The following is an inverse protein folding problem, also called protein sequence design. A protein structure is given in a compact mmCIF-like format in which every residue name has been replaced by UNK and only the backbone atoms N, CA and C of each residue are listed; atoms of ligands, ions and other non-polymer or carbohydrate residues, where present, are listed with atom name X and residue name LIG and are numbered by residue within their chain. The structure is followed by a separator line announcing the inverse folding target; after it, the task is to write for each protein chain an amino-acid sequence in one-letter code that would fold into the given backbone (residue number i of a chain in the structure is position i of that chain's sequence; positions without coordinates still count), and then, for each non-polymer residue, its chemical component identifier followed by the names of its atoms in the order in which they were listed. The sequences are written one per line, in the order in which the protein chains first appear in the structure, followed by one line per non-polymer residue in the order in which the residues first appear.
data_IF_206790069685
#
_entry.id   IF_206790069685
#
_cell.length_a   1.000
_cell.length_b   1.000
_cell.length_c   1.000
_cell.angle_alpha   90.00
_cell.angle_beta   90.00
_cell.angle_gamma   90.00
#
_symmetry.space_group_name_H-M   'P 1'
#
loop_
_entity.id
_entity.type
_entity.pdbx_description
1 polymer ?
#
# COMPACT_ATOMS: atom_id res chain seq x y z
N UNK A 1 -46.41 -2.60 75.10
CA UNK A 1 -46.39 -3.96 76.09
C UNK A 1 -46.79 -5.16 75.61
N UNK A 2 -45.91 -6.00 74.99
CA UNK A 2 -46.35 -7.21 74.16
C UNK A 2 -47.07 -7.99 75.70
N UNK A 3 -47.98 -8.98 75.09
CA UNK A 3 -49.37 -8.94 76.19
C UNK A 3 -49.29 -10.82 75.28
N UNK A 4 -49.24 -12.05 75.98
CA UNK A 4 -49.50 -13.33 75.75
C UNK A 4 -50.73 -13.75 76.39
N UNK A 5 -51.99 -14.76 75.81
CA UNK A 5 -52.92 -14.63 76.27
C UNK A 5 -52.44 -15.80 77.13
N UNK A 6 -53.06 -16.25 77.99
CA UNK A 6 -52.05 -17.51 79.36
C UNK A 6 -53.77 -18.01 79.96
N UNK A 7 -53.89 -19.23 79.61
CA UNK A 7 -55.12 -20.34 80.71
C UNK A 7 -54.63 -20.45 82.18
N UNK A 8 -55.19 -20.12 83.03
CA UNK A 8 -54.23 -20.47 84.36
C UNK A 8 -55.85 -21.04 85.14
N UNK A 9 -55.62 -22.12 86.01
CA UNK A 9 -56.68 -22.52 86.85
C UNK A 9 -56.90 -21.43 87.83
N UNK A 10 -58.20 -21.17 88.18
CA UNK A 10 -58.65 -20.28 89.12
C UNK A 10 -59.94 -21.22 89.90
N UNK A 11 -59.33 -20.62 91.38
CA UNK A 11 -59.81 -21.80 92.52
C UNK A 11 -61.57 -20.82 92.23
N UNK A 12 -62.57 -21.64 91.92
CA UNK A 12 -63.59 -20.85 91.99
C UNK A 12 -64.88 -21.72 93.52
N UNK A 13 -64.38 -20.86 94.53
CA UNK A 13 -64.88 -21.05 95.79
C UNK A 13 -66.64 -21.50 96.32
N UNK A 14 -67.30 -21.09 94.99
CA UNK A 14 -68.60 -21.48 95.61
C UNK A 14 -68.67 -23.05 94.67
N UNK A 15 -67.82 -23.78 93.75
CA UNK A 15 -68.42 -24.94 93.39
C UNK A 15 -66.97 -25.53 93.76
N UNK A 16 -66.15 -25.36 94.53
CA UNK A 16 -65.21 -25.68 95.04
C UNK A 16 -64.37 -27.16 94.17
N UNK A 17 -64.02 -25.86 92.96
CA UNK A 17 -63.14 -26.78 91.72
C UNK A 17 -62.63 -26.03 91.28
N UNK A 18 -61.27 -26.52 90.26
CA UNK A 18 -60.35 -25.28 89.57
C UNK A 18 -61.05 -24.90 88.26
N UNK A 19 -61.56 -24.18 87.71
CA UNK A 19 -61.86 -23.90 86.28
C UNK A 19 -60.72 -22.97 85.50
N UNK A 20 -60.32 -23.00 84.23
CA UNK A 20 -59.39 -22.43 83.33
C UNK A 20 -60.15 -20.92 83.15
N UNK A 21 -59.58 -19.57 83.46
CA UNK A 21 -59.93 -18.34 82.89
C UNK A 21 -58.42 -17.83 82.12
N UNK A 22 -58.75 -16.83 80.73
CA UNK A 22 -57.71 -16.57 79.60
C UNK A 22 -57.33 -14.91 80.82
N UNK A 23 -55.98 -15.41 80.45
CA UNK A 23 -55.23 -13.64 81.32
C UNK A 23 -54.60 -13.16 80.54
N UNK A 24 -54.73 -11.69 80.13
CA UNK A 24 -53.57 -11.32 79.44
C UNK A 24 -52.83 -10.57 80.41
N UNK A 25 -51.19 -11.49 80.18
CA UNK A 25 -49.80 -11.47 81.09
C UNK A 25 -49.12 -10.63 79.97
N UNK A 26 -48.60 -9.47 80.48
CA UNK A 26 -47.55 -8.75 80.35
C UNK A 26 -46.28 -9.12 79.88
N UNK A 27 -45.70 -9.58 78.99
CA UNK A 27 -44.56 -10.19 79.09
C UNK A 27 -43.64 -9.31 79.33
N UNK A 28 -43.04 -9.26 80.77
CA UNK A 28 -42.02 -8.73 81.28
C UNK A 28 -40.50 -9.59 81.11
N UNK A 29 -39.70 -9.50 80.47
CA UNK A 29 -38.55 -9.63 80.77
C UNK A 29 -37.79 -9.50 81.29
N UNK A 30 -37.20 -10.15 82.49
CA UNK A 30 -35.95 -9.67 83.13
C UNK A 30 -35.16 -8.89 83.14
N UNK A 31 -34.39 -7.79 83.75
CA UNK A 31 -33.41 -6.73 83.39
C UNK A 31 -32.34 -7.45 83.00
N UNK A 32 -32.09 -8.65 83.37
CA UNK A 32 -31.31 -9.73 82.75
C UNK A 32 -31.05 -10.21 81.37
N UNK A 33 -32.29 -10.36 81.48
CA UNK A 33 -32.66 -11.07 79.92
C UNK A 33 -32.98 -9.87 79.01
N UNK A 34 -33.14 -8.74 79.12
CA UNK A 34 -33.46 -7.78 78.25
C UNK A 34 -31.67 -7.36 77.73
N UNK A 35 -30.83 -7.37 78.18
CA UNK A 35 -29.46 -7.15 78.35
C UNK A 35 -29.13 -8.43 77.27
N UNK A 36 -29.08 -9.41 78.23
CA UNK A 36 -28.56 -10.88 76.81
C UNK A 36 -29.45 -10.74 75.55
N UNK A 37 -30.62 -10.07 75.00
CA UNK A 37 -31.05 -10.17 73.81
C UNK A 37 -30.20 -8.99 73.07
N UNK A 38 -30.55 -7.82 73.85
CA UNK A 38 -29.60 -6.73 73.39
C UNK A 38 -27.89 -6.83 73.13
N UNK A 39 -27.30 -8.07 73.84
CA UNK A 39 -26.04 -8.00 73.55
C UNK A 39 -26.06 -9.27 72.24
N UNK A 40 -27.24 -9.96 72.09
CA UNK A 40 -26.83 -11.36 70.89
C UNK A 40 -27.29 -10.45 69.73
N UNK A 41 -27.88 -9.29 69.87
CA UNK A 41 -28.52 -8.39 68.71
C UNK A 41 -27.33 -7.78 67.99
N UNK A 42 -26.60 -7.12 68.86
CA UNK A 42 -25.28 -6.44 68.73
C UNK A 42 -23.90 -7.77 68.15
N UNK A 43 -24.30 -9.21 68.50
CA UNK A 43 -22.86 -10.20 67.52
C UNK A 43 -23.54 -10.60 66.77
N UNK A 44 -24.98 -10.87 66.68
CA UNK A 44 -25.77 -10.68 65.37
C UNK A 44 -25.54 -9.87 64.30
N UNK A 45 -25.26 -8.62 64.37
CA UNK A 45 -25.07 -7.91 63.64
C UNK A 45 -23.85 -7.44 63.36
N UNK A 46 -22.52 -7.39 64.29
CA UNK A 46 -21.71 -7.41 63.92
C UNK A 46 -20.93 -9.05 63.01
N UNK A 47 -21.63 -9.98 63.39
CA UNK A 47 -21.04 -11.16 62.42
C UNK A 47 -21.84 -10.81 60.91
N UNK A 48 -22.85 -10.25 60.91
CA UNK A 48 -23.58 -9.80 59.34
C UNK A 48 -22.56 -9.18 58.63
N UNK A 49 -21.71 -8.26 59.17
CA UNK A 49 -21.03 -7.60 58.63
C UNK A 49 -19.43 -8.16 58.21
N UNK A 50 -18.65 -8.92 59.16
CA UNK A 50 -17.70 -9.56 59.29
C UNK A 50 -17.78 -10.79 57.68
N UNK A 51 -18.69 -11.76 57.99
CA UNK A 51 -19.38 -12.70 57.10
C UNK A 51 -19.62 -11.65 55.76
N UNK A 52 -19.93 -10.76 55.50
CA UNK A 52 -19.84 -10.13 54.17
C UNK A 52 -18.54 -9.63 53.95
N UNK A 53 -17.78 -9.35 54.07
CA UNK A 53 -16.18 -8.79 54.55
C UNK A 53 -15.67 -10.14 54.22
N UNK A 54 -15.87 -11.28 54.76
CA UNK A 54 -15.11 -12.29 54.20
C UNK A 54 -15.58 -12.68 53.14
N UNK A 55 -16.67 -12.71 52.50
CA UNK A 55 -16.88 -13.32 51.45
C UNK A 55 -16.03 -12.06 50.25
N UNK A 56 -16.38 -11.47 50.46
CA UNK A 56 -15.75 -9.96 49.40
C UNK A 56 -14.12 -10.32 49.59
N UNK A 57 -13.73 -10.17 50.62
CA UNK A 57 -11.85 -10.45 50.43
C UNK A 57 -11.49 -11.60 50.26
N UNK A 58 -12.29 -13.31 50.07
CA UNK A 58 -12.12 -14.88 49.70
C UNK A 58 -12.69 -14.68 48.07
N UNK A 59 -13.05 -13.37 47.45
CA UNK A 59 -13.69 -13.10 46.08
C UNK A 59 -12.37 -12.66 45.68
N UNK A 60 -12.03 -11.47 46.04
CA UNK A 60 -10.87 -10.80 45.70
C UNK A 60 -8.96 -11.48 45.51
N UNK A 61 -9.18 -12.37 46.55
CA UNK A 61 -8.25 -13.64 47.18
C UNK A 61 -8.17 -14.64 45.91
N UNK A 62 -9.82 -14.67 45.03
CA UNK A 62 -10.09 -16.05 43.91
C UNK A 62 -9.52 -14.97 43.24
N UNK A 63 -9.72 -14.08 42.51
CA UNK A 63 -9.21 -13.03 41.66
C UNK A 63 -8.14 -12.62 41.39
N UNK A 64 -6.99 -12.89 42.37
CA UNK A 64 -5.80 -12.76 42.11
C UNK A 64 -5.26 -11.19 42.75
N UNK A 65 -6.37 -10.83 42.80
CA UNK A 65 -5.88 -9.45 44.04
C UNK A 65 -4.54 -9.19 44.88
N UNK A 66 -4.19 -10.18 45.27
CA UNK A 66 -3.14 -10.52 46.74
C UNK A 66 -3.58 -11.87 46.98
N UNK A 67 -1.95 -12.12 47.50
CA UNK A 67 -1.72 -13.83 47.88
C UNK A 67 -2.69 -14.34 48.85
N UNK A 68 -3.27 -15.60 48.86
CA UNK A 68 -4.28 -16.51 50.16
C UNK A 68 -3.47 -16.52 51.38
N UNK A 69 -1.89 -16.45 51.40
CA UNK A 69 -1.65 -15.56 52.55
C UNK A 69 -1.51 -14.87 53.18
N UNK A 70 -2.35 -13.68 52.75
CA UNK A 70 -2.75 -12.49 53.28
C UNK A 70 -4.24 -12.58 53.70
N UNK A 71 -5.24 -13.76 53.79
CA UNK A 71 -6.47 -13.54 54.12
C UNK A 71 -6.61 -13.69 55.54
N UNK A 72 -5.95 -14.21 56.34
CA UNK A 72 -6.30 -14.39 57.84
C UNK A 72 -5.97 -12.67 58.23
N UNK A 73 -5.06 -12.09 57.69
CA UNK A 73 -4.46 -10.86 58.23
C UNK A 73 -5.74 -9.75 57.65
N UNK A 74 -6.39 -9.74 56.76
CA UNK A 74 -7.53 -9.21 56.09
C UNK A 74 -9.01 -9.26 57.40
N UNK A 75 -8.65 -10.80 57.50
CA UNK A 75 -9.69 -10.84 58.35
C UNK A 75 -10.08 -10.40 59.62
N UNK A 76 -8.58 -10.35 60.43
CA UNK A 76 -8.01 -9.29 61.48
C UNK A 76 -8.41 -8.34 61.27
N UNK A 77 -7.51 -7.61 60.49
CA UNK A 77 -8.12 -5.83 59.77
C UNK A 77 -9.41 -5.90 60.27
N UNK A 78 -10.20 -6.37 59.56
CA UNK A 78 -12.05 -6.67 59.53
C UNK A 78 -13.03 -7.05 60.71
N UNK A 79 -12.40 -7.68 61.69
CA UNK A 79 -12.88 -7.73 63.11
C UNK A 79 -12.40 -6.75 63.38
N UNK A 80 -11.54 -6.15 63.72
CA UNK A 80 -11.01 -4.67 64.50
C UNK A 80 -12.36 -3.71 63.82
N UNK A 81 -12.00 -2.99 62.89
CA UNK A 81 -12.96 -2.36 62.40
C UNK A 81 -14.17 -2.71 62.74
N UNK A 82 -14.79 -3.72 62.47
CA UNK A 82 -16.43 -4.62 62.90
C UNK A 82 -16.33 -3.94 64.47
N UNK A 83 -15.27 -4.26 65.42
CA UNK A 83 -15.03 -4.01 66.51
C UNK A 83 -15.18 -2.58 67.10
N UNK A 84 -14.51 -1.43 66.00
CA UNK A 84 -14.57 0.00 66.60
C UNK A 84 -15.91 0.31 66.16
N UNK A 85 -16.38 -0.15 64.87
CA UNK A 85 -18.00 0.34 64.28
C UNK A 85 -19.11 0.04 65.53
N UNK A 86 -19.06 -0.89 66.28
CA UNK A 86 -19.72 -1.58 67.11
C UNK A 86 -19.76 -0.90 68.57
N UNK A 87 -18.71 -1.03 68.88
CA UNK A 87 -18.23 -0.91 70.57
C UNK A 87 -18.95 0.83 70.68
N UNK A 88 -19.23 1.82 70.01
CA UNK A 88 -19.84 2.84 70.49
C UNK A 88 -21.61 2.45 70.39
N UNK A 89 -22.33 1.36 69.79
CA UNK A 89 -23.34 1.30 70.14
C UNK A 89 -23.49 0.66 71.58
N UNK A 90 -22.66 -0.10 71.43
CA UNK A 90 -22.48 -0.94 72.97
C UNK A 90 -22.30 -0.32 74.17
N UNK A 91 -21.42 0.94 73.89
CA UNK A 91 -21.07 1.90 74.96
C UNK A 91 -23.02 2.88 75.20
N UNK A 92 -23.75 2.93 74.19
CA UNK A 92 -25.04 3.65 74.12
C UNK A 92 -26.24 2.88 75.05
N UNK A 93 -25.49 1.41 74.53
CA UNK A 93 -26.60 0.51 75.11
C UNK A 93 -26.29 -0.24 76.64
N UNK A 94 -25.13 0.77 77.39
CA UNK A 94 -24.55 0.20 78.74
C UNK A 94 -23.98 -1.12 78.89
N UNK A 95 -23.83 -1.97 77.39
CA UNK A 95 -23.04 -3.27 77.47
C UNK A 95 -21.69 -3.45 76.97
N UNK A 96 -21.12 -1.99 77.11
CA UNK A 96 -19.66 -2.55 77.11
C UNK A 96 -18.66 -3.07 78.01
N UNK A 97 -19.08 -3.56 78.95
CA UNK A 97 -18.57 -4.63 79.54
C UNK A 97 -18.73 -6.04 79.12
N UNK A 98 -19.90 -6.48 78.38
CA UNK A 98 -20.45 -7.96 78.13
C UNK A 98 -20.25 -7.76 76.46
N UNK A 99 -19.82 -6.78 75.62
CA UNK A 99 -19.37 -6.76 73.99
C UNK A 99 -17.82 -6.59 74.35
N UNK A 100 -17.68 -7.56 73.11
CA UNK A 100 -16.22 -8.34 73.23
C UNK A 100 -15.97 -8.67 72.02
N UNK A 101 -15.31 -8.58 71.07
CA UNK A 101 -15.42 -8.78 69.33
C UNK A 101 -14.06 -8.72 68.66
N UNK A 102 -13.68 -10.03 68.84
CA UNK A 102 -12.10 -10.21 68.43
C UNK A 102 -12.17 -11.42 67.01
N UNK A 103 -11.05 -11.54 66.91
CA UNK A 103 -10.79 -12.23 65.02
C UNK A 103 -10.49 -14.06 66.25
N UNK A 104 -10.80 -14.71 66.00
CA UNK A 104 -10.47 -16.51 66.74
C UNK A 104 -9.41 -17.07 66.03
N UNK A 105 -8.09 -16.67 66.76
CA UNK A 105 -6.91 -17.83 65.76
C UNK A 105 -6.64 -19.12 65.45
N UNK A 106 -7.80 -19.83 66.93
CA UNK A 106 -7.45 -21.29 66.01
C UNK A 106 -8.13 -21.99 64.71
N UNK A 107 -8.75 -20.47 63.92
CA UNK A 107 -9.36 -21.20 62.72
C UNK A 107 -8.67 -20.39 61.56
N UNK A 108 -7.58 -20.04 62.02
CA UNK A 108 -6.61 -19.66 61.00
C UNK A 108 -6.12 -21.11 59.90
N UNK A 109 -6.09 -22.19 60.74
CA UNK A 109 -5.23 -22.99 59.37
C UNK A 109 -6.40 -23.55 58.36
N UNK A 110 -7.48 -23.50 59.09
CA UNK A 110 -8.73 -23.84 58.29
C UNK A 110 -9.27 -22.67 57.19
N UNK A 111 -9.05 -21.86 57.95
CA UNK A 111 -9.16 -20.18 57.05
C UNK A 111 -8.08 -20.35 55.68
N UNK A 112 -7.04 -20.22 56.09
CA UNK A 112 -5.94 -20.67 54.70
C UNK A 112 -6.31 -21.17 54.17
N UNK A 113 -6.22 -22.99 54.21
CA UNK A 113 -6.95 -23.70 53.50
C UNK A 113 -7.72 -23.60 52.75
N UNK A 114 -8.68 -22.77 53.06
CA UNK A 114 -10.47 -22.16 52.21
C UNK A 114 -10.06 -21.75 51.30
N UNK A 115 -9.47 -20.40 51.41
CA UNK A 115 -8.58 -19.41 50.19
C UNK A 115 -8.14 -19.84 49.16
N UNK A 116 -6.81 -20.99 50.36
CA UNK A 116 -5.66 -21.42 48.58
C UNK A 116 -6.65 -22.64 47.82
N UNK A 117 -7.44 -23.07 48.15
CA UNK A 117 -8.72 -24.17 47.54
C UNK A 117 -9.06 -22.84 46.43
N UNK A 118 -10.00 -21.94 46.88
CA UNK A 118 -10.99 -21.31 46.64
C UNK A 118 -10.16 -20.58 45.24
N UNK A 119 -8.75 -20.10 45.59
CA UNK A 119 -7.78 -19.35 44.86
C UNK A 119 -6.88 -20.28 43.73
N UNK A 120 -6.99 -21.73 44.06
CA UNK A 120 -6.28 -22.87 42.93
C UNK A 120 -7.73 -23.15 41.64
N UNK A 121 -9.16 -23.02 42.73
CA UNK A 121 -10.21 -23.46 41.73
C UNK A 121 -10.24 -22.20 40.84
N UNK A 122 -10.14 -20.79 40.98
CA UNK A 122 -11.00 -19.81 39.95
C UNK A 122 -9.19 -19.44 39.44
N UNK A 123 -7.92 -20.08 39.84
CA UNK A 123 -6.87 -20.21 38.77
C UNK A 123 -7.35 -21.06 37.48
N UNK A 124 -7.59 -22.41 37.82
CA UNK A 124 -8.29 -23.42 36.72
C UNK A 124 -9.17 -23.46 36.14
N UNK A 125 -10.04 -22.62 36.30
CA UNK A 125 -10.90 -21.85 35.99
C UNK A 125 -10.63 -20.84 34.79
N UNK A 126 -9.82 -20.03 34.93
CA UNK A 126 -9.59 -18.86 34.44
C UNK A 126 -8.55 -19.45 33.47
N UNK A 127 -8.30 -20.60 33.51
CA UNK A 127 -7.18 -21.28 32.41
C UNK A 127 -7.92 -21.83 31.64
N UNK A 128 -8.80 -22.51 32.38
CA UNK A 128 -9.89 -23.57 31.17
C UNK A 128 -10.36 -22.53 30.36
N UNK A 129 -11.01 -21.32 30.87
CA UNK A 129 -11.61 -19.99 29.89
C UNK A 129 -10.67 -19.84 28.57
N UNK A 130 -9.19 -19.87 28.83
CA UNK A 130 -8.41 -18.86 28.02
C UNK A 130 -7.96 -20.17 27.13
N UNK A 131 -8.07 -21.68 27.32
CA UNK A 131 -7.99 -22.47 26.87
C UNK A 131 -8.41 -22.60 25.70
N UNK A 132 -10.48 -22.08 25.97
CA UNK A 132 -10.92 -22.05 24.67
C UNK A 132 -10.29 -21.37 23.53
N UNK A 133 -10.02 -20.32 24.18
CA UNK A 133 -9.72 -19.34 22.87
C UNK A 133 -8.39 -20.19 22.07
N UNK A 134 -7.25 -20.25 22.98
CA UNK A 134 -6.28 -20.75 22.56
C UNK A 134 -6.31 -22.46 21.24
N UNK A 135 -7.69 -23.03 21.57
CA UNK A 135 -7.19 -24.24 21.38
C UNK A 135 -8.40 -23.84 19.45
N UNK A 136 -9.19 -22.60 19.41
CA UNK A 136 -9.49 -22.74 18.34
C UNK A 136 -8.65 -22.34 17.76
N UNK A 137 -7.79 -21.49 17.73
CA UNK A 137 -6.55 -20.98 17.24
C UNK A 137 -5.29 -22.20 16.63
N UNK A 138 -5.08 -23.05 17.53
CA UNK A 138 -4.56 -24.32 17.76
C UNK A 138 -5.41 -25.05 16.69
N UNK A 139 -6.33 -25.56 16.53
CA UNK A 139 -7.21 -26.69 15.80
C UNK A 139 -7.35 -26.16 14.34
N UNK A 140 -7.28 -24.52 13.81
CA UNK A 140 -7.32 -23.89 12.34
C UNK A 140 -5.92 -24.23 12.14
N UNK A 141 -4.48 -24.16 12.83
CA UNK A 141 -3.18 -24.57 12.56
C UNK A 141 -2.86 -25.84 12.13
N UNK A 142 -3.22 -26.97 12.82
CA UNK A 142 -3.38 -27.87 12.97
C UNK A 142 -4.25 -28.45 11.60
N UNK A 143 -5.53 -28.12 11.05
CA UNK A 143 -6.38 -28.16 10.26
C UNK A 143 -5.49 -28.13 8.90
N UNK A 144 -4.92 -26.99 8.92
CA UNK A 144 -4.17 -26.19 7.57
C UNK A 144 -2.89 -27.49 7.57
N UNK A 145 -2.81 -28.24 8.04
CA UNK A 145 -1.28 -28.77 8.36
C UNK A 145 -0.58 -28.74 8.93
N UNK A 146 -0.10 -27.26 9.52
CA UNK A 146 0.85 -26.49 9.64
C UNK A 146 1.73 -27.08 11.40
N UNK A 147 0.86 -27.79 11.97
CA UNK A 147 1.37 -28.65 12.70
C UNK A 147 1.58 -30.22 12.29
N UNK A 148 2.10 -31.15 13.41
CA UNK A 148 1.92 -32.47 13.07
C UNK A 148 0.96 -33.35 14.38
N UNK A 149 0.86 -34.39 14.27
CA UNK A 149 0.15 -35.17 15.16
C UNK A 149 0.47 -35.19 16.53
N UNK A 150 2.35 -35.36 16.21
CA UNK A 150 2.94 -35.52 17.65
C UNK A 150 2.85 -33.50 18.53
N UNK A 151 3.56 -32.76 17.98
CA UNK A 151 3.36 -31.60 18.10
C UNK A 151 1.81 -31.16 18.94
N UNK A 152 0.50 -32.26 18.84
CA UNK A 152 -0.69 -31.63 19.13
C UNK A 152 -0.88 -32.63 20.11
N UNK A 153 -0.34 -34.07 20.38
CA UNK A 153 -0.34 -34.88 21.45
C UNK A 153 0.44 -34.67 22.41
N UNK A 154 1.69 -34.13 22.29
CA UNK A 154 2.74 -33.11 23.40
C UNK A 154 1.44 -31.61 24.75
N UNK A 155 0.95 -30.76 23.25
CA UNK A 155 0.31 -30.04 23.52
C UNK A 155 -0.65 -30.37 24.43
N UNK A 156 -1.75 -31.26 23.94
CA UNK A 156 -2.79 -32.02 24.76
C UNK A 156 -2.23 -32.73 26.25
N UNK A 157 -1.06 -33.47 25.93
CA UNK A 157 -0.23 -33.98 27.46
C UNK A 157 -0.35 -32.94 28.71
N UNK A 158 0.31 -31.70 28.04
CA UNK A 158 0.83 -30.48 29.05
C UNK A 158 -0.88 -30.05 29.46
N UNK A 159 -1.63 -29.96 28.51
CA UNK A 159 -2.81 -29.51 29.37
C UNK A 159 -3.34 -29.93 30.41
N UNK A 160 -3.74 -31.26 29.75
CA UNK A 160 -4.36 -32.39 30.89
C UNK A 160 -3.30 -32.51 32.04
N UNK A 161 -2.08 -32.14 32.48
CA UNK A 161 -1.48 -32.10 33.46
C UNK A 161 -1.48 -30.80 34.12
N UNK A 162 -1.54 -30.18 33.84
CA UNK A 162 -1.69 -28.28 34.52
C UNK A 162 -3.07 -27.97 34.47
N UNK A 163 -3.82 -28.11 33.85
CA UNK A 163 -4.97 -27.67 33.83
C UNK A 163 -6.08 -29.01 34.60
N UNK A 164 -5.45 -30.17 34.55
CA UNK A 164 -6.04 -31.17 35.64
C UNK A 164 -7.58 -31.81 34.69
N UNK A 165 -7.27 -31.98 33.61
CA UNK A 165 -8.13 -32.32 32.51
C UNK A 165 -8.42 -34.48 32.98
N UNK A 166 -9.59 -34.51 32.63
CA UNK A 166 -10.18 -36.00 33.15
C UNK A 166 -9.26 -36.62 31.40
N UNK A 167 -8.83 -37.66 31.06
CA UNK A 167 -8.93 -38.04 29.95
C UNK A 167 -10.16 -38.63 28.99
N UNK A 168 -11.10 -38.41 29.21
CA UNK A 168 -12.22 -38.28 28.29
C UNK A 168 -12.28 -36.61 27.65
N UNK A 169 -12.15 -35.80 28.56
CA UNK A 169 -11.66 -34.37 27.43
C UNK A 169 -10.99 -34.34 26.93
N UNK A 170 -9.62 -35.23 27.26
CA UNK A 170 -8.73 -35.16 26.01
C UNK A 170 -8.73 -36.19 24.70
N UNK A 171 -9.41 -37.23 25.05
CA UNK A 171 -10.05 -38.05 23.84
C UNK A 171 -10.95 -37.10 23.24
N UNK A 172 -12.06 -36.37 23.44
CA UNK A 172 -13.11 -35.28 22.91
C UNK A 172 -11.94 -34.30 22.21
N UNK A 173 -10.96 -33.82 22.23
CA UNK A 173 -9.92 -32.54 21.96
C UNK A 173 -9.16 -33.55 20.88
N UNK A 174 -9.48 -34.37 20.96
CA UNK A 174 -8.23 -35.40 19.58
C UNK A 174 -8.97 -35.82 18.52
N UNK A 175 -10.05 -36.17 18.83
CA UNK A 175 -11.87 -36.34 18.27
C UNK A 175 -12.02 -34.94 17.12
N UNK A 176 -12.34 -34.32 18.18
CA UNK A 176 -12.34 -32.83 17.19
C UNK A 176 -11.46 -32.29 16.47
N UNK A 177 -9.89 -32.66 16.66
CA UNK A 177 -8.98 -31.89 16.10
C UNK A 177 -8.85 -32.45 14.92
N UNK A 178 -9.21 -33.91 14.63
CA UNK A 178 -9.14 -34.92 13.40
C UNK A 178 -10.08 -34.31 12.62
N UNK A 179 -11.21 -34.31 13.36
CA UNK A 179 -12.75 -33.75 12.56
C UNK A 179 -11.99 -32.83 11.71
N UNK A 180 -11.80 -31.62 12.52
CA UNK A 180 -11.14 -30.22 11.24
C UNK A 180 -10.69 -30.69 10.55
N UNK A 181 -9.32 -31.59 10.59
CA UNK A 181 -8.42 -31.59 9.83
C UNK A 181 -9.04 -32.47 8.37
N UNK A 182 -9.76 -33.47 8.32
CA UNK A 182 -10.63 -34.41 7.82
C UNK A 182 -11.61 -32.96 6.74
N UNK A 183 -12.29 -32.24 7.39
CA UNK A 183 -12.53 -31.29 7.11
C UNK A 183 -12.19 -29.90 6.13
N UNK A 184 -10.99 -29.59 6.30
CA UNK A 184 -9.85 -28.61 6.07
C UNK A 184 -9.24 -29.69 4.79
N UNK A 185 -9.14 -31.04 5.09
CA UNK A 185 -8.85 -31.65 3.68
C UNK A 185 -9.90 -32.06 2.59
N UNK A 186 -10.86 -31.85 2.92
CA UNK A 186 -12.16 -31.90 1.88
C UNK A 186 -12.35 -30.62 1.32
N UNK A 187 -12.29 -29.87 2.06
CA UNK A 187 -12.04 -28.22 1.44
C UNK A 187 -10.90 -27.95 0.46
N UNK A 188 -9.76 -28.49 0.64
CA UNK A 188 -8.49 -28.49 -0.27
C UNK A 188 -8.85 -29.03 -1.75
N UNK A 189 -9.23 -30.35 -1.15
CA UNK A 189 -9.76 -31.33 -2.28
C UNK A 189 -10.94 -30.56 -3.33
N UNK A 190 -11.64 -30.06 -2.92
CA UNK A 190 -12.62 -29.19 -3.18
C UNK A 190 -12.40 -28.37 -4.44
N UNK A 191 -11.07 -27.41 -3.45
CA UNK A 191 -10.63 -26.28 -4.41
C UNK A 191 -9.75 -27.55 -5.41
N UNK A 192 -9.33 -28.36 -5.84
CA UNK A 192 -8.38 -29.03 -7.19
C UNK A 192 -9.17 -29.06 -7.74
N UNK A 193 -10.44 -29.75 -7.01
CA UNK A 193 -11.28 -30.06 -8.32
C UNK A 193 -12.45 -29.01 -8.79
N UNK A 194 -11.89 -28.14 -8.44
CA UNK A 194 -12.33 -26.63 -9.40
C UNK A 194 -11.49 -25.88 -10.40
N UNK A 195 -10.74 -25.91 -9.50
CA UNK A 195 -9.35 -25.68 -10.43
C UNK A 195 -8.83 -26.25 -11.38
N UNK A 196 -9.20 -27.83 -11.73
CA UNK A 196 -9.16 -28.31 -12.73
C UNK A 196 -10.19 -28.74 -13.47
N UNK A 197 -11.31 -28.50 -13.45
CA UNK A 197 -12.59 -27.90 -14.11
C UNK A 197 -12.46 -26.40 -14.40
N UNK A 198 -11.27 -25.81 -14.27
CA UNK A 198 -11.19 -24.63 -14.75
C UNK A 198 -10.42 -24.66 -15.93
N UNK A 199 -9.19 -25.77 -15.75
CA UNK A 199 -8.43 -25.98 -16.88
C UNK A 199 -8.48 -26.64 -17.65
N UNK A 200 -9.80 -27.57 -17.26
CA UNK A 200 -10.69 -28.19 -18.68
C UNK A 200 -9.91 -29.56 -18.69
N UNK A 201 -9.24 -30.10 -17.45
CA UNK A 201 -8.52 -31.10 -17.29
C UNK A 201 -10.15 -32.50 -17.32
N UNK A 202 -11.26 -32.04 -16.74
CA UNK A 202 -12.05 -32.31 -16.24
C UNK A 202 -13.41 -32.00 -16.86
N UNK A 203 -14.49 -32.67 -17.17
CA UNK A 203 -15.69 -32.19 -17.11
C UNK A 203 -16.59 -32.03 -16.31
N UNK A 204 -17.89 -30.73 -16.29
CA UNK A 204 -18.71 -31.01 -15.40
C UNK A 204 -19.20 -32.31 -14.39
N UNK A 205 -19.83 -33.01 -15.34
CA UNK A 205 -20.08 -34.54 -14.99
C UNK A 205 -19.55 -35.10 -14.02
N UNK A 206 -18.10 -34.87 -14.89
CA UNK A 206 -16.78 -35.66 -14.02
C UNK A 206 -16.36 -34.88 -12.74
N UNK A 207 -16.44 -33.44 -12.42
CA UNK A 207 -16.50 -32.41 -10.84
C UNK A 207 -17.50 -32.82 -10.39
N UNK A 208 -18.89 -33.43 -10.90
CA UNK A 208 -19.64 -33.53 -10.30
C UNK A 208 -19.80 -34.99 -9.62
N UNK A 209 -19.13 -36.08 -10.23
CA UNK A 209 -18.77 -37.29 -9.26
C UNK A 209 -17.75 -37.28 -8.43
N UNK A 210 -16.63 -36.24 -8.51
CA UNK A 210 -15.67 -36.30 -7.59
C UNK A 210 -16.13 -35.52 -6.49
N UNK A 211 -16.62 -34.79 -6.42
CA UNK A 211 -17.31 -33.91 -5.09
C UNK A 211 -18.46 -35.06 -4.87
N UNK A 212 -18.97 -35.73 -5.43
CA UNK A 212 -19.64 -36.90 -4.58
C UNK A 212 -19.07 -37.85 -3.82
N UNK A 213 -17.57 -38.15 -4.04
CA UNK A 213 -16.78 -39.06 -3.69
C UNK A 213 -16.16 -38.54 -2.55
N UNK A 214 -16.21 -37.38 -2.05
CA UNK A 214 -16.16 -36.39 -1.14
C UNK A 214 -17.03 -36.25 0.23
N UNK A 215 -18.16 -36.34 -0.20
CA UNK A 215 -19.55 -36.24 0.94
C UNK A 215 -20.66 -34.96 0.44
N UNK A 216 -19.94 -33.69 -0.69
CA UNK A 216 -20.54 -32.70 -1.16
C UNK A 216 -22.02 -33.52 -1.94
N UNK A 217 -22.95 -33.10 -1.57
CA UNK A 217 -24.19 -32.81 -2.32
C UNK A 217 -24.35 -32.35 -3.52
N UNK A 218 -25.08 -33.02 -4.72
CA UNK A 218 -25.23 -33.06 -6.08
C UNK A 218 -25.82 -31.46 -6.29
N UNK A 219 -26.65 -30.72 -5.43
CA UNK A 219 -27.24 -29.26 -5.63
C UNK A 219 -26.24 -28.17 -5.37
N UNK A 220 -24.98 -28.32 -3.90
CA UNK A 220 -24.30 -27.51 -3.97
C UNK A 220 -22.72 -27.83 -4.86
N UNK A 221 -22.49 -28.70 -5.17
CA UNK A 221 -21.50 -29.16 -6.56
C UNK A 221 -22.12 -28.42 -7.44
N UNK A 222 -23.36 -28.35 -7.85
CA UNK A 222 -23.69 -27.14 -9.19
C UNK A 222 -23.53 -26.04 -9.08
N UNK A 223 -24.12 -25.05 -7.64
CA UNK A 223 -23.74 -24.05 -7.19
C UNK A 223 -22.68 -23.78 -7.23
N UNK A 224 -21.47 -24.56 -6.50
CA UNK A 224 -19.90 -24.25 -6.92
C UNK A 224 -19.37 -24.38 -8.33
N UNK A 225 -20.10 -25.20 -8.88
CA UNK A 225 -19.63 -24.56 -10.16
C UNK A 225 -19.46 -23.64 -11.17
N UNK A 226 -21.09 -23.86 -10.75
CA UNK A 226 -21.83 -21.88 -11.55
C UNK A 226 -21.10 -20.74 -10.96
N UNK A 227 -20.59 -20.65 -9.64
CA UNK A 227 -19.89 -20.46 -8.96
C UNK A 227 -18.41 -19.41 -9.08
N UNK A 228 -17.65 -20.86 -9.60
CA UNK A 228 -15.96 -20.52 -9.58
C UNK A 228 -15.57 -20.95 -10.91
N UNK A 229 -16.07 -22.05 -11.42
CA UNK A 229 -15.71 -22.80 -12.65
C UNK A 229 -15.69 -21.93 -13.84
N UNK A 230 -15.83 -20.45 -13.65
CA UNK A 230 -15.43 -19.64 -14.70
C UNK A 230 -13.77 -20.08 -15.87
N UNK A 231 -13.87 -21.04 -16.58
CA UNK A 231 -12.48 -21.94 -16.99
C UNK A 231 -11.83 -20.16 -17.75
N UNK A 232 -10.80 -20.83 -17.93
CA UNK A 232 -9.59 -19.25 -18.38
C UNK A 232 -10.37 -19.15 -20.21
N UNK A 233 -10.94 -17.60 -19.62
CA UNK A 233 -11.62 -16.99 -21.32
C UNK A 233 -10.44 -16.41 -21.56
N UNK A 234 -9.85 -15.81 -22.97
CA UNK A 234 -9.13 -14.45 -23.04
C UNK A 234 -9.92 -13.70 -22.90
N UNK A 235 -9.39 -12.25 -22.23
CA UNK A 235 -10.01 -11.40 -22.34
C UNK A 235 -10.76 -10.58 -23.87
N UNK A 236 -11.79 -10.02 -23.82
CA UNK A 236 -11.69 -8.97 -25.06
C UNK A 236 -10.09 -8.48 -25.66
N UNK A 237 -9.88 -7.71 -24.92
CA UNK A 237 -8.32 -6.81 -25.16
C UNK A 237 -6.92 -8.26 -25.51
N UNK A 238 -7.19 -9.36 -24.79
CA UNK A 238 -6.11 -10.17 -25.12
C UNK A 238 -6.36 -11.05 -26.39
N UNK A 239 -7.83 -10.89 -27.06
CA UNK A 239 -8.06 -11.50 -28.12
C UNK A 239 -8.06 -10.58 -29.13
N UNK A 240 -8.05 -9.80 -29.09
CA UNK A 240 -7.66 -8.05 -30.08
C UNK A 240 -6.21 -8.36 -30.15
N UNK A 241 -5.11 -8.29 -29.30
CA UNK A 241 -3.71 -8.33 -29.22
C UNK A 241 -3.38 -9.61 -29.98
N UNK A 242 -3.80 -10.66 -30.05
CA UNK A 242 -4.29 -12.31 -30.20
C UNK A 242 -4.53 -11.87 -32.04
N UNK A 243 -5.32 -11.31 -32.11
CA UNK A 243 -5.81 -11.63 -33.70
C UNK A 243 -5.15 -10.01 -34.53
N UNK A 244 -3.64 -9.42 -34.22
CA UNK A 244 -3.00 -9.08 -34.86
C UNK A 244 -1.61 -9.94 -35.57
N UNK A 245 -2.28 -11.30 -34.96
CA UNK A 245 -0.61 -12.27 -35.34
C UNK A 245 -1.19 -13.23 -35.82
N UNK A 246 -2.58 -13.71 -35.58
CA UNK A 246 -3.58 -14.44 -35.75
C UNK A 246 -4.39 -14.06 -35.97
N UNK A 247 -5.05 -13.71 -37.26
CA UNK A 247 -5.95 -13.50 -37.96
C UNK A 247 -7.52 -14.01 -37.54
N UNK A 248 -6.79 -15.70 -37.68
CA UNK A 248 -8.36 -16.47 -37.80
C UNK A 248 -8.72 -16.29 -36.07
N UNK A 249 -8.17 -16.00 -35.13
CA UNK A 249 -8.60 -15.92 -33.57
C UNK A 249 -9.84 -15.08 -33.90
N UNK A 250 -10.56 -14.42 -33.93
CA UNK A 250 -11.46 -13.80 -34.71
C UNK A 250 -12.69 -14.43 -34.53
N UNK A 251 -12.51 -15.76 -34.85
CA UNK A 251 -13.52 -16.64 -35.02
C UNK A 251 -13.96 -17.39 -33.65
N UNK A 252 -13.42 -16.82 -32.77
CA UNK A 252 -13.57 -17.45 -30.79
C UNK A 252 -14.58 -15.54 -30.61
N UNK A 253 -14.40 -14.66 -30.91
CA UNK A 253 -15.04 -13.52 -30.85
C UNK A 253 -16.14 -13.25 -30.26
N UNK A 254 -17.31 -14.00 -30.90
CA UNK A 254 -18.42 -14.47 -30.17
C UNK A 254 -18.46 -14.82 -28.75
N UNK A 255 -17.85 -16.49 -28.79
CA UNK A 255 -17.48 -17.56 -27.66
C UNK A 255 -17.47 -16.32 -26.61
N UNK A 256 -16.31 -15.95 -26.89
CA UNK A 256 -15.58 -15.07 -25.51
C UNK A 256 -16.56 -13.77 -25.02
N UNK A 257 -17.44 -13.14 -26.01
CA UNK A 257 -18.47 -12.65 -25.37
C UNK A 257 -19.46 -13.02 -24.62
N UNK A 258 -19.61 -14.56 -25.20
CA UNK A 258 -21.23 -14.91 -24.50
C UNK A 258 -20.13 -15.42 -22.50
N UNK A 259 -18.93 -15.87 -22.81
CA UNK A 259 -18.50 -16.28 -21.72
C UNK A 259 -18.17 -15.14 -20.78
N UNK A 260 -17.72 -13.58 -21.37
CA UNK A 260 -17.89 -12.56 -20.07
C UNK A 260 -18.74 -11.87 -19.98
N UNK A 261 -20.11 -12.51 -20.80
CA UNK A 261 -21.53 -11.70 -20.30
C UNK A 261 -21.50 -10.09 -21.33
N UNK A 262 -20.92 -10.02 -22.14
CA UNK A 262 -20.82 -8.84 -23.22
C UNK A 262 -22.40 -8.05 -23.20
N UNK A 263 -23.01 -7.13 -22.61
CA UNK A 263 -23.86 -6.54 -23.21
C UNK A 263 -24.09 -5.99 -25.15
N UNK A 264 -25.56 -6.83 -25.21
CA UNK A 264 -25.41 -7.16 -27.00
C UNK A 264 -25.03 -5.45 -27.31
N UNK A 265 -25.70 -4.46 -26.96
CA UNK A 265 -25.35 -2.94 -27.32
C UNK A 265 -23.81 -2.60 -27.19
N UNK A 266 -23.25 -3.34 -26.16
CA UNK A 266 -21.41 -3.13 -26.48
C UNK A 266 -20.78 -3.99 -27.89
N UNK A 267 -21.16 -5.29 -27.93
CA UNK A 267 -20.57 -5.73 -28.95
C UNK A 267 -20.01 -5.54 -30.35
N UNK A 268 -20.97 -4.44 -30.98
CA UNK A 268 -20.66 -3.83 -32.03
C UNK A 268 -19.00 -2.75 -31.82
N UNK A 269 -19.02 -2.30 -30.83
CA UNK A 269 -18.03 -1.42 -30.55
C UNK A 269 -16.65 -2.43 -30.32
N UNK A 270 -17.03 -3.10 -29.81
CA UNK A 270 -15.56 -4.22 -29.60
C UNK A 270 -15.39 -4.76 -30.76
N UNK A 271 -16.70 -5.42 -31.90
CA UNK A 271 -16.34 -5.56 -33.07
C UNK A 271 -15.79 -4.80 -34.07
N UNK A 272 -15.51 -4.10 -34.15
CA UNK A 272 -14.97 -2.24 -34.81
C UNK A 272 -13.67 -2.39 -33.70
N UNK A 273 -13.44 -2.60 -32.89
CA UNK A 273 -12.09 -2.65 -32.32
C UNK A 273 -11.04 -3.37 -32.67
N UNK A 274 -11.63 -4.45 -32.52
CA UNK A 274 -10.61 -5.68 -33.33
C UNK A 274 -10.60 -5.67 -34.29
N UNK A 275 -11.71 -5.49 -35.30
CA UNK A 275 -11.32 -5.33 -36.99
C UNK A 275 -10.12 -4.16 -37.13
N UNK A 276 -10.16 -3.61 -36.82
CA UNK A 276 -9.52 -2.03 -36.80
C UNK A 276 -8.04 -1.71 -35.95
N UNK A 277 -7.51 -2.94 -34.90
CA UNK A 277 -6.55 -3.24 -34.37
C UNK A 277 -5.08 -3.31 -34.95
N UNK A 278 -5.19 -4.58 -35.79
CA UNK A 278 -4.24 -5.19 -36.67
C UNK A 278 -3.79 -4.51 -38.07
N UNK A 279 -4.15 -3.46 -38.42
CA UNK A 279 -4.20 -2.55 -39.07
C UNK A 279 -4.09 -1.40 -39.31
N UNK A 280 -4.06 -0.35 -37.23
CA UNK A 280 -3.95 0.92 -36.85
C UNK A 280 -2.39 1.33 -37.46
N UNK A 281 -1.53 0.31 -36.99
CA UNK A 281 -0.08 1.05 -36.95
C UNK A 281 0.37 0.78 -38.27
N UNK A 282 0.36 0.26 -39.24
CA UNK A 282 0.16 0.39 -40.60
C UNK A 282 -0.48 1.55 -41.07
N UNK A 283 -1.56 2.12 -40.51
CA UNK A 283 -2.22 3.20 -41.21
C UNK A 283 -1.82 4.74 -40.93
N UNK A 284 -0.97 4.68 -39.35
CA UNK A 284 -0.29 5.70 -38.99
C UNK A 284 0.81 5.77 -39.98
N UNK A 285 1.29 4.54 -39.93
CA UNK A 285 2.88 4.77 -40.44
C UNK A 285 2.28 5.41 -42.28
N UNK A 286 1.72 5.56 -42.79
CA UNK A 286 1.32 5.17 -43.93
C UNK A 286 0.28 7.32 -44.09
N UNK A 287 -0.04 7.41 -43.25
CA UNK A 287 -0.53 8.59 -42.42
C UNK A 287 0.92 9.55 -42.70
N UNK A 288 1.78 9.21 -41.73
CA UNK A 288 3.01 9.74 -41.79
C UNK A 288 3.85 10.30 -43.02
N UNK A 289 3.84 9.33 -43.70
CA UNK A 289 4.15 9.16 -45.48
C UNK A 289 3.73 10.21 -46.14
N UNK A 290 2.31 10.03 -46.10
CA UNK A 290 1.65 10.96 -47.39
C UNK A 290 1.67 12.05 -46.70
N UNK A 291 1.81 12.58 -45.04
CA UNK A 291 1.64 14.13 -44.89
C UNK A 291 3.41 14.72 -44.98
N UNK A 292 4.09 13.70 -45.77
CA UNK A 292 5.49 13.85 -45.62
C UNK A 292 5.80 14.28 -47.03
N UNK A 293 5.49 13.28 -48.08
CA UNK A 293 5.44 13.44 -49.59
C UNK A 293 4.15 14.92 -50.00
N UNK A 294 3.11 14.86 -49.04
CA UNK A 294 2.52 16.69 -49.68
C UNK A 294 3.76 17.76 -48.64
N UNK A 295 4.33 17.22 -47.96
CA UNK A 295 5.08 18.64 -47.66
C UNK A 295 6.81 18.63 -48.86
N UNK A 296 6.92 17.77 -48.69
CA UNK A 296 7.99 17.66 -50.14
C UNK A 296 7.44 18.00 -51.57
N UNK A 297 5.97 18.34 -51.63
CA UNK A 297 5.53 18.31 -52.98
C UNK A 297 5.34 17.41 -54.03
N UNK A 298 5.50 16.16 -53.75
CA UNK A 298 5.40 14.51 -53.92
C UNK A 298 3.71 14.34 -54.84
N UNK A 299 2.92 14.75 -53.86
CA UNK A 299 1.98 14.84 -53.95
C UNK A 299 0.68 16.09 -53.95
N UNK A 300 -0.17 16.27 -54.74
CA UNK A 300 -1.02 16.98 -54.45
C UNK A 300 -2.13 17.45 -53.49
N UNK A 301 -2.30 18.74 -52.57
CA UNK A 301 -3.44 18.82 -51.50
C UNK A 301 -4.52 17.63 -52.00
N UNK A 302 -5.37 17.75 -53.30
CA UNK A 302 -6.17 16.93 -53.71
C UNK A 302 -6.19 15.37 -53.40
N UNK A 303 -4.65 14.68 -53.30
CA UNK A 303 -4.10 13.27 -53.20
C UNK A 303 -3.93 13.26 -52.00
N UNK A 304 -3.71 13.69 -50.69
CA UNK A 304 -3.52 14.02 -49.23
C UNK A 304 -5.38 14.39 -49.32
N UNK A 305 -6.36 14.73 -48.99
CA UNK A 305 -7.36 15.42 -48.76
C UNK A 305 -7.92 13.51 -49.20
N UNK A 306 -8.18 13.03 -50.02
CA UNK A 306 -8.73 12.09 -50.78
C UNK A 306 -8.17 10.96 -49.76
N UNK A 307 -6.73 11.23 -49.08
CA UNK A 307 -6.33 9.95 -48.55
C UNK A 307 -7.10 10.28 -47.03
N UNK A 308 -6.75 11.26 -46.38
CA UNK A 308 -7.35 11.83 -45.16
C UNK A 308 -9.21 10.92 -44.91
N UNK A 309 -9.46 11.82 -46.42
CA UNK A 309 -11.19 11.11 -45.97
C UNK A 309 -10.89 9.86 -46.55
N UNK A 310 -10.01 8.92 -46.38
CA UNK A 310 -10.31 7.08 -46.06
C UNK A 310 -9.81 6.72 -44.89
N UNK A 311 -9.50 7.30 -43.93
CA UNK A 311 -9.16 6.52 -43.03
C UNK A 311 -10.90 6.91 -41.84
N UNK A 312 -11.80 7.50 -41.90
CA UNK A 312 -12.98 7.51 -41.56
C UNK A 312 -13.20 5.86 -41.60
N UNK A 313 -12.83 5.02 -42.33
CA UNK A 313 -13.42 3.77 -42.52
C UNK A 313 -12.45 3.19 -41.64
N UNK A 314 -11.29 3.49 -40.93
CA UNK A 314 -10.49 2.74 -39.61
C UNK A 314 -10.98 3.53 -38.52
N UNK A 315 -12.31 4.60 -38.51
CA UNK A 315 -12.74 5.15 -37.22
C UNK A 315 -12.03 6.79 -36.87
N UNK A 316 -11.18 7.28 -37.64
CA UNK A 316 -10.55 8.45 -37.86
C UNK A 316 -12.19 9.47 -37.79
N UNK A 317 -11.97 10.98 -36.62
CA UNK A 317 -13.26 11.27 -36.60
C UNK A 317 -12.68 12.57 -37.88
N UNK A 318 -13.74 13.15 -37.43
CA UNK A 318 -13.58 14.85 -38.63
C UNK A 318 -12.67 15.64 -37.85
N UNK A 319 -12.37 15.97 -36.60
CA UNK A 319 -11.64 16.83 -36.03
C UNK A 319 -10.17 16.08 -36.02
N UNK A 320 -9.59 14.30 -35.49
CA UNK A 320 -8.55 14.44 -35.97
C UNK A 320 -7.51 14.39 -37.40
N UNK A 321 -8.93 14.52 -38.82
CA UNK A 321 -8.60 14.58 -39.79
C UNK A 321 -8.46 15.98 -39.90
N UNK A 322 -9.07 17.28 -39.60
CA UNK A 322 -8.68 18.35 -39.70
C UNK A 322 -7.16 19.29 -38.69
N UNK A 323 -6.18 18.01 -37.67
CA UNK A 323 -5.44 18.28 -37.10
C UNK A 323 -4.19 17.75 -37.71
N UNK A 324 -4.47 16.69 -38.77
CA UNK A 324 -3.31 15.99 -39.80
C UNK A 324 -3.11 17.23 -41.16
N UNK A 325 -4.46 17.41 -41.05
CA UNK A 325 -4.13 18.71 -42.20
C UNK A 325 -3.62 20.00 -41.95
N UNK A 326 -4.00 20.73 -40.80
CA UNK A 326 -2.88 21.85 -40.28
C UNK A 326 -1.20 20.86 -40.07
N UNK A 327 -0.98 19.81 -39.68
CA UNK A 327 0.46 19.25 -39.48
C UNK A 327 0.75 19.34 -40.90
N UNK A 328 0.17 19.08 -41.98
CA UNK A 328 0.52 18.86 -43.61
C UNK A 328 1.06 20.26 -43.82
N UNK A 329 0.17 21.00 -43.85
CA UNK A 329 0.49 22.54 -44.09
C UNK A 329 1.52 22.98 -43.25
N UNK A 330 1.60 22.97 -41.86
CA UNK A 330 2.90 23.43 -40.90
C UNK A 330 4.23 22.51 -41.66
N UNK A 331 4.25 21.37 -42.40
CA UNK A 331 5.26 20.81 -42.63
C UNK A 331 5.39 21.47 -44.27
N UNK A 332 4.79 21.60 -45.01
CA UNK A 332 5.13 22.27 -45.95
C UNK A 332 5.26 23.87 -46.18
N UNK A 333 4.87 24.64 -45.02
CA UNK A 333 5.28 26.24 -44.79
C UNK A 333 7.07 25.81 -44.46
N UNK A 334 7.22 25.00 -43.44
CA UNK A 334 8.47 24.55 -43.05
C UNK A 334 9.43 24.27 -44.37
N UNK A 335 9.69 23.39 -45.15
CA UNK A 335 10.25 23.19 -46.27
C UNK A 335 10.57 24.08 -47.33
N UNK A 336 8.97 25.20 -47.49
CA UNK A 336 9.21 25.90 -48.36
C UNK A 336 10.22 27.40 -47.99
N UNK A 337 10.23 27.48 -46.68
CA UNK A 337 11.23 28.09 -46.11
C UNK A 337 12.48 27.86 -46.31
N UNK A 338 13.08 26.92 -46.73
CA UNK A 338 14.55 26.78 -47.15
C UNK A 338 15.05 27.33 -48.32
N UNK A 339 14.89 28.55 -48.80
CA UNK A 339 15.28 28.70 -49.96
C UNK A 339 17.41 28.24 -49.52
N UNK A 340 17.31 27.96 -50.37
CA UNK A 340 18.97 27.66 -50.76
C UNK A 340 19.94 28.85 -50.91
N UNK A 341 20.00 29.82 -49.85
CA UNK A 341 21.06 30.25 -50.03
C UNK A 341 22.78 29.87 -49.29
N UNK A 342 23.66 30.38 -49.73
CA UNK A 342 24.60 29.80 -49.77
C UNK A 342 24.94 30.13 -48.16
N UNK A 343 25.80 29.54 -47.38
CA UNK A 343 26.23 29.79 -45.91
C UNK A 343 26.98 31.34 -46.11
N UNK A 344 27.22 31.99 -45.21
CA UNK A 344 28.20 33.20 -45.31
C UNK A 344 30.03 32.61 -45.44
N UNK A 345 30.28 31.30 -45.37
CA UNK A 345 31.82 30.60 -45.54
C UNK A 345 31.58 30.47 -46.87
N UNK A 346 30.66 30.24 -47.68
CA UNK A 346 30.67 29.75 -48.94
C UNK A 346 30.23 31.31 -49.87
N UNK A 347 30.00 32.25 -49.08
CA UNK A 347 29.43 33.56 -49.84
C UNK A 347 30.84 33.76 -49.81
N UNK A 348 31.69 33.96 -48.48
CA UNK A 348 33.12 34.66 -48.77
C UNK A 348 33.86 33.58 -50.21
N UNK A 349 33.84 32.62 -49.78
CA UNK A 349 34.65 31.71 -50.49
C UNK A 349 34.39 32.28 -52.44
N UNK A 350 33.13 32.52 -52.75
CA UNK A 350 32.51 32.63 -53.93
C UNK A 350 33.17 33.96 -54.02
N UNK A 351 33.05 34.92 -53.28
CA UNK A 351 33.53 36.28 -53.85
C UNK A 351 34.48 36.40 -53.87
N UNK A 352 35.76 35.59 -53.63
CA UNK A 352 37.51 35.10 -54.47
C UNK A 352 36.88 34.96 -56.09
N UNK A 353 36.35 34.28 -56.60
CA UNK A 353 36.08 34.23 -58.03
C UNK A 353 34.88 35.34 -58.65
N UNK A 354 33.85 35.35 -57.97
CA UNK A 354 33.19 36.55 -58.56
C UNK A 354 32.80 37.56 -57.29
N UNK A 355 33.24 38.93 -57.53
CA UNK A 355 33.40 40.15 -56.37
C UNK A 355 32.05 40.39 -56.43
N UNK A 356 31.43 40.40 -57.36
CA UNK A 356 29.63 40.57 -57.27
C UNK A 356 29.00 40.05 -56.03
N UNK A 357 29.42 38.50 -55.91
CA UNK A 357 28.32 37.96 -54.91
C UNK A 357 28.45 38.28 -53.62
N UNK A 358 29.32 39.76 -52.82
CA UNK A 358 29.28 39.95 -51.90
C UNK A 358 27.83 40.87 -52.00
N UNK A 359 27.08 41.45 -52.81
CA UNK A 359 25.88 42.18 -52.92
C UNK A 359 24.80 40.85 -52.19
N UNK A 360 25.29 39.85 -52.22
CA UNK A 360 24.42 39.15 -51.50
C UNK A 360 24.39 38.41 -49.87
N UNK A 361 24.90 39.60 -49.12
CA UNK A 361 25.81 39.44 -47.90
C UNK A 361 24.61 39.50 -47.26
N UNK A 362 24.06 40.70 -47.54
CA UNK A 362 22.36 41.12 -46.27
C UNK A 362 21.41 39.73 -45.87
N UNK A 363 21.11 39.42 -47.26
CA UNK A 363 19.92 38.43 -47.70
C UNK A 363 20.67 37.17 -47.13
N UNK A 364 22.31 36.84 -46.94
CA UNK A 364 22.57 35.61 -46.62
C UNK A 364 22.64 35.46 -44.65
N UNK A 365 23.00 37.09 -44.17
CA UNK A 365 22.97 37.33 -42.63
C UNK A 365 21.53 37.03 -42.08
N UNK A 366 20.69 37.67 -43.09
CA UNK A 366 19.24 37.56 -42.26
C UNK A 366 19.09 36.00 -42.46
N UNK A 367 19.08 35.32 -43.97
CA UNK A 367 18.70 33.99 -43.20
C UNK A 367 19.44 32.89 -42.25
N UNK A 368 20.63 33.08 -42.00
CA UNK A 368 21.48 32.48 -41.12
C UNK A 368 21.44 33.60 -39.58
N UNK A 369 20.80 34.13 -39.33
CA UNK A 369 20.17 35.02 -38.35
C UNK A 369 21.33 35.42 -37.32
N UNK A 370 22.53 35.96 -38.25
CA UNK A 370 23.77 36.58 -38.06
C UNK A 370 23.71 37.78 -36.91
N UNK A 371 24.34 37.59 -35.35
CA UNK A 371 24.11 39.51 -34.76
C UNK A 371 24.72 40.27 -35.86
N UNK A 372 24.38 41.14 -35.43
CA UNK A 372 24.49 42.29 -36.21
C UNK A 372 26.51 42.65 -35.41
N UNK A 373 26.82 42.63 -34.48
CA UNK A 373 28.18 42.62 -33.61
C UNK A 373 29.46 41.64 -34.57
N UNK A 374 28.80 40.35 -35.13
CA UNK A 374 29.54 39.07 -35.60
C UNK A 374 29.60 39.75 -37.58
N UNK A 375 28.40 40.89 -37.90
CA UNK A 375 28.49 40.84 -39.17
C UNK A 375 29.79 41.75 -39.67
N UNK A 376 29.83 42.46 -38.62
CA UNK A 376 31.16 43.48 -38.92
C UNK A 376 32.78 42.69 -39.23
N UNK A 377 32.15 41.58 -38.82
CA UNK A 377 33.88 40.74 -38.97
C UNK A 377 33.95 40.16 -40.17
N UNK A 378 32.74 39.71 -40.69
CA UNK A 378 32.42 39.00 -41.76
C UNK A 378 32.25 40.46 -43.04
N UNK A 379 32.15 41.76 -42.46
CA UNK A 379 31.83 42.63 -44.08
C UNK A 379 33.67 42.92 -43.91
N UNK A 380 34.48 42.57 -43.28
CA UNK A 380 36.16 42.79 -43.27
C UNK A 380 36.31 41.85 -44.36
N UNK A 381 36.23 40.36 -43.65
CA UNK A 381 36.86 38.99 -44.23
C UNK A 381 35.86 38.95 -45.94
N UNK A 382 34.87 39.91 -46.23
CA UNK A 382 34.68 39.44 -47.38
C UNK A 382 35.27 40.58 -48.66
N UNK A 383 35.55 41.78 -47.76
CA UNK A 383 36.68 42.94 -48.55
C UNK A 383 37.88 42.10 -48.43
N UNK A 384 38.05 41.47 -47.76
CA UNK A 384 39.91 41.41 -47.58
C UNK A 384 40.14 39.83 -48.77
N UNK A 385 38.99 39.10 -47.97
CA UNK A 385 39.57 37.56 -49.07
C UNK A 385 39.91 37.70 -50.45
N UNK A 386 39.00 38.45 -51.24
CA UNK A 386 39.30 38.06 -53.03
C UNK A 386 40.61 39.04 -53.19
N UNK A 387 41.37 39.35 -52.31
CA UNK A 387 42.57 40.12 -52.69
C UNK A 387 43.29 39.41 -52.06
N UNK A 388 43.34 39.01 -51.08
CA UNK A 388 44.30 38.41 -50.28
C UNK A 388 45.49 37.78 -50.68
N UNK A 389 45.01 37.10 -51.71
CA UNK A 389 46.32 36.26 -52.55
C UNK A 389 47.22 37.62 -53.48
N UNK A 390 46.51 38.00 -53.96
CA UNK A 390 47.38 39.32 -54.34
C UNK A 390 48.42 40.10 -54.07
N UNK A 391 47.76 40.09 -52.20
CA UNK A 391 49.06 41.05 -51.46
C UNK A 391 49.89 40.31 -50.87
N UNK A 392 49.54 38.76 -50.47
CA UNK A 392 50.81 37.71 -50.50
C UNK A 392 51.66 37.93 -51.82
N UNK A 393 51.21 37.76 -52.75
CA UNK A 393 51.79 38.04 -53.86
C UNK A 393 53.20 39.08 -54.02
N UNK A 394 52.15 40.60 -53.70
CA UNK A 394 52.82 41.58 -54.00
C UNK A 394 54.03 41.40 -53.22
N UNK A 395 53.82 41.13 -51.10
CA UNK A 395 55.02 40.91 -50.70
C UNK A 395 55.81 40.68 -50.61
N UNK A 396 55.49 39.14 -51.08
CA UNK A 396 56.90 38.07 -52.18
C UNK A 396 57.54 39.26 -53.07
N UNK A 397 57.18 39.79 -53.55
CA UNK A 397 58.33 40.97 -54.80
C UNK A 397 58.68 42.12 -53.70
N UNK A 398 57.99 42.51 -53.12
CA UNK A 398 58.57 43.46 -52.17
C UNK A 398 59.74 43.15 -51.32
N UNK A 399 59.60 41.88 -50.68
CA UNK A 399 60.96 41.38 -50.08
C UNK A 399 61.55 41.21 -51.34
N UNK A 400 61.77 40.19 -52.40
CA UNK A 400 62.57 39.83 -53.44
C UNK A 400 63.26 41.47 -53.72
N UNK A 401 62.68 42.17 -54.04
CA UNK A 401 63.44 43.45 -54.54
C UNK A 401 64.30 44.07 -53.61
N UNK A 402 64.19 44.30 -52.28
CA UNK A 402 64.54 44.51 -50.99
C UNK A 402 65.71 43.63 -50.81
N UNK A 403 65.60 42.21 -50.91
CA UNK A 403 66.64 41.69 -50.89
C UNK A 403 67.72 41.50 -52.19
N UNK A 404 67.08 42.12 -53.62
CA UNK A 404 67.75 42.38 -54.63
C UNK A 404 68.87 43.65 -54.79
N UNK A 405 68.53 44.37 -53.16
CA UNK A 405 69.33 45.89 -53.04
C UNK A 405 68.66 46.98 -54.14
N UNK A 406 67.59 46.88 -54.58
CA UNK A 406 66.76 47.67 -55.16
C UNK A 406 66.01 48.73 -54.79
N UNK A 407 65.65 48.51 -53.23
CA UNK A 407 65.13 49.27 -52.52
C UNK A 407 65.59 49.20 -51.02
N UNK A 408 65.51 50.28 -50.65
CA UNK A 408 66.14 50.31 -49.15
C UNK A 408 65.23 49.61 -47.73
N UNK A 409 65.22 50.07 -46.85
CA UNK A 409 64.10 49.05 -45.86
C UNK A 409 63.17 49.81 -44.89
N UNK A 410 63.36 51.23 -45.33
CA UNK A 410 62.47 52.42 -45.39
C UNK A 410 61.62 52.35 -46.29
N UNK A 411 61.45 52.01 -47.17
CA UNK A 411 60.90 51.82 -48.88
C UNK A 411 59.89 50.68 -48.59
N UNK A 412 60.59 49.59 -48.24
CA UNK A 412 59.92 48.25 -47.54
C UNK A 412 58.63 48.29 -46.88
N UNK A 413 59.43 49.10 -45.42
CA UNK A 413 58.28 49.19 -44.38
C UNK A 413 57.45 50.12 -44.70
N UNK A 414 57.35 51.26 -45.45
CA UNK A 414 56.29 51.89 -45.57
C UNK A 414 55.61 51.67 -46.69
N UNK A 415 55.73 50.61 -47.62
CA UNK A 415 54.77 49.44 -48.36
C UNK A 415 54.24 48.40 -47.45
N UNK A 416 54.57 47.84 -46.39
CA UNK A 416 54.45 46.90 -45.52
C UNK A 416 52.68 47.88 -44.80
N UNK A 417 53.56 48.93 -44.32
CA UNK A 417 52.42 49.77 -43.87
C UNK A 417 51.35 49.93 -44.20
N UNK A 418 50.95 50.41 -45.69
CA UNK A 418 50.11 50.84 -46.54
C UNK A 418 49.38 49.44 -46.87
N UNK A 419 49.53 47.74 -46.61
CA UNK A 419 48.72 46.98 -46.48
C UNK A 419 48.25 46.21 -45.34
N UNK A 420 48.41 47.74 -44.54
CA UNK A 420 47.53 47.33 -43.12
C UNK A 420 45.91 47.04 -43.02
N UNK A 421 45.31 47.66 -44.21
CA UNK A 421 44.26 48.08 -44.83
C UNK A 421 43.55 46.39 -45.32
N UNK A 422 44.43 45.76 -45.64
CA UNK A 422 44.44 44.56 -46.22
C UNK A 422 44.59 43.34 -45.31
N UNK A 423 44.76 43.81 -43.81
CA UNK A 423 44.40 42.92 -42.83
C UNK A 423 46.18 41.95 -42.15
N UNK A 424 47.19 42.78 -42.37
CA UNK A 424 48.62 43.04 -41.78
C UNK A 424 48.46 43.63 -40.29
N UNK A 425 49.08 42.99 -39.40
CA UNK A 425 49.42 43.40 -38.25
C UNK A 425 50.74 44.27 -38.10
N UNK A 426 50.92 44.54 -36.71
CA UNK A 426 52.48 45.19 -37.05
C UNK A 426 53.48 43.36 -36.74
N UNK A 427 53.01 42.52 -36.29
CA UNK A 427 53.17 41.37 -35.85
C UNK A 427 54.33 40.90 -37.07
N UNK A 428 53.19 40.75 -38.00
CA UNK A 428 53.51 40.11 -39.55
C UNK A 428 54.19 40.88 -40.28
N UNK A 429 54.35 42.18 -40.04
CA UNK A 429 55.43 43.66 -40.43
C UNK A 429 56.37 42.70 -40.12
N UNK A 430 57.10 43.46 -38.82
CA UNK A 430 58.08 42.45 -38.45
C UNK A 430 58.68 41.22 -38.77
N UNK A 431 57.66 40.25 -39.00
CA UNK A 431 58.80 38.79 -39.66
C UNK A 431 58.96 39.35 -40.80
N UNK A 432 57.77 39.40 -41.81
CA UNK A 432 58.49 40.11 -43.32
C UNK A 432 59.40 40.75 -43.63
N UNK A 433 59.70 42.23 -42.48
CA UNK A 433 60.88 42.37 -42.38
C UNK A 433 62.16 41.71 -42.44
N UNK A 434 62.29 40.79 -41.11
CA UNK A 434 63.23 39.78 -40.70
C UNK A 434 63.48 38.63 -41.62
N UNK A 435 62.33 38.51 -42.35
CA UNK A 435 62.43 37.11 -43.37
C UNK A 435 63.39 38.55 -44.51
N UNK A 436 63.12 39.32 -44.81
CA UNK A 436 63.27 40.29 -45.90
C UNK A 436 65.25 40.37 -45.70
N UNK A 437 65.49 40.85 -44.59
CA UNK A 437 66.96 40.98 -43.89
C UNK A 437 67.50 39.61 -44.46
N UNK A 438 67.10 38.58 -43.56
CA UNK A 438 67.57 36.72 -43.93
C UNK A 438 68.10 36.98 -45.85
N UNK A 439 67.32 36.97 -46.21
CA UNK A 439 67.30 36.62 -47.47
C UNK A 439 68.43 37.82 -48.83
N UNK A 440 68.33 38.83 -48.22
CA UNK A 440 69.21 40.12 -48.55
C UNK A 440 70.38 39.25 -47.76
N UNK A 441 71.15 38.72 -46.40
CA UNK A 441 71.83 38.00 -46.23
C UNK A 441 72.49 36.71 -47.13
N UNK A 442 71.65 36.21 -47.32
CA UNK A 442 71.73 35.10 -48.48
C UNK A 442 72.25 35.61 -50.00
N UNK A 443 71.67 36.79 -50.07
CA UNK A 443 72.36 37.18 -51.46
C UNK A 443 73.50 38.00 -51.32
N UNK A 444 73.90 38.39 -50.22
CA UNK A 444 74.85 39.37 -49.96
C UNK A 444 76.12 37.91 -49.89
N UNK A 445 76.31 37.07 -49.56
CA UNK A 445 77.08 35.89 -49.51
C UNK A 445 77.30 34.62 -50.85
N UNK A 446 75.93 35.12 -51.89
CA UNK A 446 76.47 34.74 -53.21
C UNK A 446 76.87 35.50 -54.46
#
# INVERSE_FOLDING_TARGET
MFKVKMDAPVWNEAKKVFEFSSFDVPVRFLPAEQKLLELRTLYDRSNTYFRTLERLILSLIAENYDSPDNYVKYLKESAEKVFNVMSPIATALGLEKGYKYEFDETLEPILKSIAAFQNTRATLRRLRYWLRWSLYQMWNRFAQGKMSDEEIKKFLESIKKNLKLTDAEISFFEETAKFFRDVYRRQSKQDEIIIKLQRGEISEADAISEFAKIGIDKETAQALIESKAKGYVPTIQTLATLTEYVPEAIKLLDKVFDLHGVPKDERPYWKKYIQVKPVMDEIKKLLSEYITDYANGEISKGDLDTFLQSLKDFGFTDEEIKYYEKLAEMRKKRKKVKVKLPTVQTLTTLTEYVPDASKLKDKVYENENIPSDVRTYWDKYLKVKPVSDEVKSYISELVTVYAAGKIDKTYLTNELNSLKDYGLTDEEINFILKRAELRRKLREKA
#
